data_IF_656688991687
#
_entry.id   IF_656688991687
#
_cell.length_a   1.000
_cell.length_b   1.000
_cell.length_c   1.000
_cell.angle_alpha   90.00
_cell.angle_beta   90.00
_cell.angle_gamma   90.00
#
_symmetry.space_group_name_H-M   'P 1'
#
loop_
_entity.id
_entity.type
_entity.pdbx_description
1 polymer ?
#
# COMPACT_ATOMS: atom_id res chain seq x y z
N UNK A 1 -9.44 26.71 -43.88
CA UNK A 1 -8.85 26.84 -42.56
C UNK A 1 -8.24 25.43 -41.87
N UNK A 2 -6.96 25.16 -42.41
CA UNK A 2 -6.88 23.86 -41.65
C UNK A 2 -6.37 23.90 -40.61
N UNK A 3 -6.94 23.10 -39.54
CA UNK A 3 -6.13 23.65 -38.07
C UNK A 3 -5.23 22.58 -37.49
N UNK A 4 -3.79 22.30 -37.89
CA UNK A 4 -2.76 21.74 -37.95
C UNK A 4 -2.85 21.74 -36.42
N UNK A 5 -2.78 20.59 -36.00
CA UNK A 5 -1.79 19.60 -35.33
C UNK A 5 -1.92 19.77 -32.97
N UNK A 6 -2.17 18.56 -32.75
CA UNK A 6 -1.56 17.69 -32.01
C UNK A 6 -0.43 18.75 -30.65
N UNK A 7 -1.21 19.44 -29.86
CA UNK A 7 -1.02 19.94 -28.31
C UNK A 7 -1.26 18.17 -27.54
N UNK A 8 -0.43 17.25 -28.11
CA UNK A 8 0.04 16.17 -27.20
C UNK A 8 1.25 17.11 -26.28
N UNK A 9 0.52 16.72 -24.61
CA UNK A 9 1.82 17.19 -23.90
C UNK A 9 2.73 16.40 -23.96
N UNK A 10 3.97 16.71 -23.89
CA UNK A 10 5.16 16.27 -24.66
C UNK A 10 5.34 15.64 -22.44
N UNK A 11 4.92 14.60 -23.06
CA UNK A 11 5.38 13.39 -21.78
C UNK A 11 6.96 13.46 -21.46
N UNK A 12 7.33 14.26 -20.61
CA UNK A 12 8.57 14.24 -20.58
C UNK A 12 9.28 12.59 -20.30
N UNK A 13 10.47 12.37 -20.65
CA UNK A 13 10.99 10.79 -20.47
C UNK A 13 11.07 10.97 -19.00
N UNK A 14 11.12 9.99 -18.56
CA UNK A 14 11.07 9.76 -17.14
C UNK A 14 12.59 9.14 -16.98
N UNK A 15 13.57 10.82 -17.04
CA UNK A 15 15.14 10.76 -16.54
C UNK A 15 14.90 11.91 -15.64
N UNK A 16 15.48 11.54 -14.47
CA UNK A 16 15.73 12.64 -13.43
C UNK A 16 14.51 12.95 -12.71
N UNK A 17 13.65 12.75 -12.51
CA UNK A 17 12.52 12.60 -10.72
C UNK A 17 13.23 12.18 -9.63
N UNK A 18 14.86 12.49 -9.69
CA UNK A 18 15.31 12.27 -8.25
C UNK A 18 14.69 12.89 -6.99
N UNK A 19 13.77 12.14 -5.71
CA UNK A 19 13.54 13.45 -5.14
C UNK A 19 12.58 12.21 -4.54
N UNK A 20 12.34 11.85 -2.94
CA UNK A 20 11.38 11.31 -2.22
C UNK A 20 9.91 11.82 -2.54
N UNK A 21 9.50 11.11 -3.45
CA UNK A 21 8.00 11.66 -3.61
C UNK A 21 7.06 11.05 -2.57
N UNK A 22 6.15 11.40 -2.07
CA UNK A 22 4.94 11.57 -1.21
C UNK A 22 3.18 11.19 -1.55
N UNK A 23 2.47 10.60 -1.40
CA UNK A 23 0.87 10.73 -1.68
C UNK A 23 -0.05 10.31 -0.70
N UNK A 24 -0.21 11.11 -0.07
CA UNK A 24 -1.28 11.01 0.66
C UNK A 24 -3.09 10.73 0.34
N UNK A 25 -3.76 10.47 1.03
CA UNK A 25 -5.29 10.67 1.01
C UNK A 25 -5.72 9.93 2.29
N UNK A 26 -7.13 10.72 2.66
CA UNK A 26 -7.58 10.06 3.59
C UNK A 26 -8.82 9.83 3.21
N UNK A 27 -9.81 8.72 3.69
CA UNK A 27 -11.10 7.93 3.21
C UNK A 27 -11.93 7.42 4.02
N UNK A 28 -13.36 7.38 3.55
CA UNK A 28 -14.26 6.63 4.71
C UNK A 28 -13.76 4.98 4.66
N UNK A 29 -14.26 4.60 5.19
CA UNK A 29 -14.21 2.70 5.18
C UNK A 29 -14.99 2.31 4.32
N UNK A 30 -15.20 2.65 3.06
CA UNK A 30 -16.43 2.31 2.29
C UNK A 30 -15.61 1.56 1.22
N UNK A 31 -16.20 -0.21 1.54
CA UNK A 31 -15.45 -0.88 -0.04
C UNK A 31 -15.46 0.01 -1.16
N UNK A 32 -16.45 0.92 -1.59
CA UNK A 32 -16.57 1.36 -3.10
C UNK A 32 -15.82 2.25 -3.58
N UNK A 33 -14.38 2.76 -2.51
CA UNK A 33 -13.25 3.36 -2.24
C UNK A 33 -12.07 2.30 -2.70
N UNK A 34 -12.13 1.20 -3.12
CA UNK A 34 -10.66 0.34 -2.76
C UNK A 34 -10.51 0.55 -4.13
N UNK A 35 -11.16 0.05 -5.47
CA UNK A 35 -11.46 0.54 -6.73
C UNK A 35 -10.50 1.79 -7.36
N UNK A 36 -10.50 3.18 -6.23
CA UNK A 36 -10.08 4.17 -6.38
C UNK A 36 -8.55 3.74 -6.15
N UNK A 37 -8.51 3.15 -4.71
CA UNK A 37 -7.41 3.44 -4.47
C UNK A 37 -6.13 2.28 -4.90
N UNK A 38 -7.05 1.29 -5.37
CA UNK A 38 -5.95 -0.28 -6.19
C UNK A 38 -5.74 0.81 -7.89
N UNK A 39 -6.28 1.45 -8.92
CA UNK A 39 -5.83 2.21 -9.73
C UNK A 39 -4.70 3.17 -9.36
N UNK A 40 -4.62 4.18 -7.99
CA UNK A 40 -3.76 5.05 -7.91
C UNK A 40 -2.54 4.40 -7.29
N UNK A 41 -2.57 2.99 -6.62
CA UNK A 41 -1.54 2.59 -6.07
C UNK A 41 -0.67 2.31 -7.22
N UNK A 42 -1.34 1.24 -8.69
CA UNK A 42 -0.97 1.09 -9.35
C UNK A 42 -0.06 1.96 -10.20
N UNK A 43 -0.21 3.18 -10.64
CA UNK A 43 0.06 4.25 -10.98
C UNK A 43 1.28 4.56 -10.33
N UNK A 44 1.11 5.00 -9.28
CA UNK A 44 2.32 5.67 -8.30
C UNK A 44 3.39 4.22 -8.83
N UNK A 45 3.05 3.09 -8.01
CA UNK A 45 4.24 2.05 -8.34
C UNK A 45 4.72 1.83 -9.85
N UNK A 46 4.06 2.24 -10.52
CA UNK A 46 5.15 2.23 -11.72
C UNK A 46 5.89 3.32 -11.81
N UNK A 47 5.10 4.53 -11.22
CA UNK A 47 5.92 6.40 -11.28
C UNK A 47 7.09 5.48 -10.47
N UNK A 48 7.03 4.93 -9.19
CA UNK A 48 8.49 4.48 -8.54
C UNK A 48 8.91 3.37 -8.85
N UNK A 49 8.81 3.06 -10.02
CA UNK A 49 10.10 1.88 -10.67
C UNK A 49 9.96 0.20 -10.02
N UNK A 50 8.91 0.26 -10.04
CA UNK A 50 8.25 -1.09 -9.58
C UNK A 50 7.75 -1.67 -11.40
N UNK A 51 8.58 -2.84 -11.68
CA UNK A 51 8.44 -3.98 -12.64
C UNK A 51 6.74 -3.84 -12.49
N UNK A 52 5.94 -4.53 -13.84
CA UNK A 52 4.53 -4.99 -13.73
C UNK A 52 3.98 -5.93 -12.99
N UNK A 53 4.96 -6.86 -12.55
CA UNK A 53 4.44 -7.76 -11.78
C UNK A 53 4.58 -7.18 -9.41
N UNK A 54 5.73 -6.52 -9.84
CA UNK A 54 5.92 -6.11 -8.02
C UNK A 54 4.54 -5.07 -8.17
N UNK A 55 4.12 -4.17 -9.50
CA UNK A 55 3.09 -3.45 -9.71
C UNK A 55 1.79 -3.79 -8.89
N UNK A 56 1.20 -5.29 -9.53
CA UNK A 56 0.45 -6.16 -9.47
C UNK A 56 0.82 -6.34 -7.94
N UNK A 57 1.55 -6.92 -7.67
CA UNK A 57 1.63 -7.65 -6.30
C UNK A 57 1.62 -6.05 -4.99
N UNK A 58 2.21 -5.06 -5.01
CA UNK A 58 1.65 -4.11 -3.86
C UNK A 58 0.39 -3.71 -4.17
N UNK A 59 -0.10 -3.18 -5.44
CA UNK A 59 -1.41 -3.24 -5.34
C UNK A 59 -2.26 -4.37 -4.61
N UNK A 60 -2.09 -5.26 -5.04
CA UNK A 60 -3.14 -6.20 -4.08
C UNK A 60 -2.74 -6.40 -2.76
N UNK A 61 -1.64 -5.98 -2.55
CA UNK A 61 -1.36 -6.45 -0.74
C UNK A 61 -1.87 -4.80 0.37
N UNK A 62 -2.32 -3.96 -0.91
CA UNK A 62 -2.27 -2.77 -0.43
C UNK A 62 -4.00 -2.90 -0.06
N UNK A 63 -4.58 -3.28 -1.19
CA UNK A 63 -6.06 -3.75 -1.28
C UNK A 63 -6.72 -4.66 0.20
N UNK A 64 -5.54 -5.53 0.00
CA UNK A 64 -6.11 -7.07 1.31
C UNK A 64 -5.50 -5.89 2.77
N UNK A 65 -4.58 -5.19 2.71
CA UNK A 65 -4.50 -4.75 4.06
C UNK A 65 -5.61 -3.16 4.19
N UNK A 66 -6.40 -2.77 3.56
CA UNK A 66 -7.57 -1.71 3.58
C UNK A 66 -8.82 -2.78 3.77
N UNK A 67 -8.89 -3.54 3.04
CA UNK A 67 -9.86 -4.65 2.90
C UNK A 67 -10.02 -4.97 4.43
N UNK A 68 -8.80 -5.30 4.96
CA UNK A 68 -8.89 -6.00 6.30
C UNK A 68 -9.07 -5.09 7.59
N UNK A 69 -8.67 -3.52 7.03
CA UNK A 69 -9.15 -2.30 8.01
C UNK A 69 -10.61 -2.10 8.03
N UNK A 70 -11.73 -2.56 6.63
CA UNK A 70 -12.51 -2.43 6.48
C UNK A 70 -13.31 -3.21 7.53
N UNK A 71 -13.16 -4.96 7.33
CA UNK A 71 -14.10 -5.98 7.71
C UNK A 71 -13.59 -6.20 9.22
N UNK A 72 -12.25 -5.90 9.84
CA UNK A 72 -11.83 -5.90 11.09
C UNK A 72 -11.88 -5.24 12.05
N UNK A 73 -11.24 -3.91 11.61
CA UNK A 73 -11.14 -2.78 12.56
C UNK A 73 -12.44 -2.01 12.59
N UNK A 74 -13.31 -1.61 11.48
CA UNK A 74 -14.49 -1.11 11.13
C UNK A 74 -15.78 -1.79 11.34
N UNK A 75 -15.48 -3.00 11.23
CA UNK A 75 -16.66 -4.28 11.33
C UNK A 75 -17.68 -4.38 9.97
N UNK A 76 -16.90 -3.64 8.83
CA UNK A 76 -17.63 -3.18 7.33
C UNK A 76 -18.96 -2.09 7.35
N UNK A 77 -18.36 -1.11 8.87
CA UNK A 77 -19.19 0.36 8.91
C UNK A 77 -18.25 1.22 7.55
N UNK A 78 -19.07 1.90 7.26
CA UNK A 78 -18.67 2.89 6.03
C UNK A 78 -18.63 4.05 6.58
N UNK A 79 -18.36 4.61 7.31
CA UNK A 79 -17.96 5.98 8.42
C UNK A 79 -16.83 6.20 9.27
N UNK A 80 -16.20 5.26 9.07
CA UNK A 80 -14.60 5.08 10.04
C UNK A 80 -13.66 5.58 8.74
N UNK A 81 -12.63 6.71 9.45
CA UNK A 81 -11.44 7.30 8.37
C UNK A 81 -10.40 6.22 8.35
N UNK A 82 -9.68 6.25 7.23
CA UNK A 82 -8.42 5.59 7.04
C UNK A 82 -7.64 6.09 6.46
N UNK A 83 -6.38 6.93 6.95
CA UNK A 83 -5.66 7.65 6.07
C UNK A 83 -4.20 6.72 5.54
N UNK A 84 -4.33 7.02 4.39
CA UNK A 84 -3.05 5.99 3.28
C UNK A 84 -1.73 6.91 2.92
N UNK A 85 -0.86 6.56 3.54
CA UNK A 85 0.55 7.27 3.02
C UNK A 85 0.74 6.54 2.41
N UNK A 86 1.75 6.98 1.13
CA UNK A 86 2.70 6.39 0.71
C UNK A 86 4.32 7.23 -0.26
N UNK A 87 5.12 6.48 0.33
CA UNK A 87 5.98 7.31 0.13
C UNK A 87 7.32 6.51 -0.79
N UNK A 88 8.35 6.98 -1.08
CA UNK A 88 9.38 6.01 -2.03
C UNK A 88 10.24 7.02 -1.47
N UNK A 89 11.55 5.97 -1.03
CA UNK A 89 12.80 6.93 -0.36
C UNK A 89 14.06 6.26 -2.00
N UNK A 90 15.42 6.21 -1.75
CA UNK A 90 15.96 5.91 -3.20
C UNK A 90 15.62 4.41 -3.01
N UNK A 91 15.56 3.44 -1.34
CA UNK A 91 15.17 2.04 -2.23
C UNK A 91 14.30 1.47 -1.76
N UNK A 92 13.09 1.82 -1.54
CA UNK A 92 11.98 1.69 -0.93
C UNK A 92 10.65 2.15 -1.02
N UNK A 93 9.38 1.75 -1.36
CA UNK A 93 8.45 1.97 -1.23
C UNK A 93 7.28 1.74 0.16
N UNK A 94 6.98 2.73 0.89
CA UNK A 94 6.56 2.67 2.08
C UNK A 94 5.06 2.91 2.01
N UNK A 95 3.78 1.96 2.15
CA UNK A 95 2.52 2.23 2.68
C UNK A 95 2.58 2.64 4.28
N UNK A 96 1.83 3.37 4.67
CA UNK A 96 1.49 3.60 5.87
C UNK A 96 0.02 3.88 5.87
N UNK A 97 -1.31 2.89 6.78
CA UNK A 97 -2.38 3.02 7.33
C UNK A 97 -2.38 3.32 8.40
N UNK A 98 -3.06 4.51 9.04
CA UNK A 98 -3.86 5.05 10.19
C UNK A 98 -5.14 5.04 10.43
N UNK A 99 -5.82 4.05 11.38
CA UNK A 99 -7.03 4.26 11.51
C UNK A 99 -7.57 3.84 12.81
N UNK A 100 -8.75 4.38 13.30
CA UNK A 100 -9.01 4.48 15.08
C UNK A 100 -10.09 3.32 14.78
N UNK A 101 -10.21 2.33 14.30
CA UNK A 101 -10.87 1.03 14.52
C UNK A 101 -10.67 0.09 15.13
N UNK A 102 -11.47 -0.54 15.49
CA UNK A 102 -10.88 -1.93 17.33
C UNK A 102 -9.33 -2.46 16.38
N UNK A 103 -8.59 -2.83 17.67
CA UNK A 103 -7.26 -3.05 17.67
C UNK A 103 -7.21 -4.69 16.78
N UNK A 104 -6.07 -4.48 15.67
CA UNK A 104 -5.99 -5.30 14.86
C UNK A 104 -5.18 -6.77 15.81
N UNK A 105 -6.00 -8.07 15.54
CA UNK A 105 -5.48 -9.15 15.75
C UNK A 105 -3.93 -9.51 15.73
N UNK A 106 -3.18 -9.51 17.25
CA UNK A 106 -1.37 -9.76 16.35
C UNK A 106 -1.25 -11.05 16.05
N UNK A 107 -2.02 -11.91 16.44
CA UNK A 107 -1.66 -13.17 16.03
C UNK A 107 -1.76 -13.13 14.33
N UNK A 108 -2.37 -12.39 13.93
CA UNK A 108 -2.83 -12.61 12.77
C UNK A 108 -1.72 -11.51 11.82
N UNK A 109 -1.01 -10.71 12.66
CA UNK A 109 -0.23 -9.79 11.52
C UNK A 109 0.95 -9.49 12.23
N UNK A 110 1.49 -9.94 13.27
CA UNK A 110 3.21 -9.86 14.06
C UNK A 110 3.80 -11.00 13.65
N UNK A 111 5.25 -11.36 12.96
CA UNK A 111 6.03 -12.28 12.74
C UNK A 111 6.56 -13.31 14.19
N UNK A 112 6.46 -14.48 13.74
CA UNK A 112 7.27 -15.45 13.91
C UNK A 112 7.72 -16.31 12.87
N UNK A 113 8.42 -16.76 12.51
CA UNK A 113 8.91 -17.72 11.45
C UNK A 113 7.83 -19.36 12.26
N UNK A 114 6.13 -19.13 12.15
CA UNK A 114 5.62 -20.41 12.32
C UNK A 114 5.87 -21.65 11.44
N UNK A 115 6.61 -22.65 12.33
CA UNK A 115 6.32 -24.21 11.78
C UNK A 115 4.63 -24.00 11.14
N UNK A 116 4.50 -25.07 10.33
CA UNK A 116 3.23 -25.42 10.06
C UNK A 116 2.25 -25.00 10.45
N UNK A 117 1.06 -24.56 9.24
CA UNK A 117 -0.43 -24.60 10.25
C UNK A 117 -1.03 -23.98 11.32
N UNK A 118 -0.38 -22.25 10.84
CA UNK A 118 -1.49 -21.67 12.15
C UNK A 118 -2.62 -20.72 10.63
N UNK A 119 -3.98 -21.12 11.11
CA UNK A 119 -4.85 -20.11 9.89
C UNK A 119 -4.74 -18.48 10.15
N UNK A 120 -3.79 -18.40 9.50
CA UNK A 120 -3.94 -17.04 9.48
C UNK A 120 -4.43 -16.45 8.25
N UNK A 121 -5.67 -15.28 8.73
CA UNK A 121 -6.36 -15.04 7.47
C UNK A 121 -5.84 -15.20 6.20
N UNK A 122 -6.46 -15.56 4.57
CA UNK A 122 -5.80 -15.81 3.53
C UNK A 122 -5.11 -14.55 3.03
N UNK A 123 -5.82 -13.20 3.79
CA UNK A 123 -5.55 -12.06 3.31
C UNK A 123 -4.33 -11.53 3.92
N UNK A 124 -3.37 -11.58 5.35
CA UNK A 124 -2.85 -11.32 5.92
C UNK A 124 -1.18 -12.23 5.32
N UNK A 125 -1.74 -14.03 5.21
CA UNK A 125 -0.25 -14.62 4.55
C UNK A 125 -0.08 -13.90 3.01
N UNK A 126 -1.06 -13.45 2.35
CA UNK A 126 -0.76 -12.70 0.95
C UNK A 126 -0.19 -11.28 1.00
N UNK A 127 -0.26 -10.49 2.16
CA UNK A 127 0.75 -9.12 2.17
C UNK A 127 2.06 -9.74 2.46
N UNK A 128 2.16 -10.69 3.28
CA UNK A 128 3.37 -11.41 3.55
C UNK A 128 4.00 -11.54 2.57
N UNK A 129 3.67 -12.36 1.80
CA UNK A 129 4.12 -13.09 0.73
C UNK A 129 4.48 -12.25 -0.55
N UNK A 130 3.89 -10.77 -0.50
CA UNK A 130 4.31 -9.63 -1.38
C UNK A 130 5.44 -8.57 -1.19
N UNK A 131 5.11 -8.21 0.49
CA UNK A 131 5.82 -6.81 0.88
C UNK A 131 7.07 -7.66 1.82
N UNK A 132 8.51 -6.87 1.71
CA UNK A 132 9.33 -7.35 2.31
C UNK A 132 9.42 -7.45 3.84
N UNK A 133 8.53 -6.02 4.21
CA UNK A 133 8.32 -6.06 6.12
C UNK A 133 6.94 -5.63 6.21
N UNK A 134 6.56 -5.85 6.78
CA UNK A 134 5.21 -5.71 7.63
C UNK A 134 5.47 -5.50 9.02
N UNK A 135 5.07 -3.78 9.82
CA UNK A 135 4.61 -3.43 10.85
C UNK A 135 3.63 -3.58 11.15
N UNK A 136 3.31 -3.79 12.61
CA UNK A 136 1.69 -2.54 13.10
C UNK A 136 1.93 -2.71 14.82
N UNK A 137 1.56 -1.31 14.85
CA UNK A 137 1.36 -0.85 15.77
C UNK A 137 0.33 -0.42 16.38
N UNK A 138 -0.17 0.13 17.84
CA UNK A 138 -1.42 0.62 18.51
C UNK A 138 -0.66 1.56 19.56
N UNK A 139 -1.04 2.69 19.34
CA UNK A 139 -0.70 3.89 20.15
C UNK A 139 -1.79 4.57 20.68
N UNK A 140 -2.20 4.62 21.55
CA UNK A 140 -3.80 4.93 22.07
C UNK A 140 -4.44 3.95 21.16
N UNK A 141 -5.60 5.38 20.47
CA UNK A 141 -6.43 4.66 19.88
C UNK A 141 -6.77 4.60 18.63
N UNK A 142 -5.04 4.70 18.18
CA UNK A 142 -4.60 4.94 16.97
C UNK A 142 -3.86 3.61 16.32
N UNK A 143 -4.81 3.05 15.53
CA UNK A 143 -3.96 1.81 14.94
C UNK A 143 -2.44 2.35 13.67
N UNK A 144 -1.78 1.65 13.22
CA UNK A 144 -0.62 1.62 12.63
C UNK A 144 -0.30 0.38 11.85
N UNK A 145 -0.47 0.24 10.65
CA UNK A 145 0.11 -0.32 9.65
C UNK A 145 1.19 0.17 8.66
N UNK A 146 2.37 -0.12 8.71
CA UNK A 146 3.07 -0.24 7.67
C UNK A 146 3.81 -1.51 6.51
N UNK A 147 3.98 -1.21 5.62
CA UNK A 147 4.32 -1.99 5.10
C UNK A 147 5.30 -1.54 3.69
N UNK A 148 6.39 -2.52 4.07
CA UNK A 148 7.35 -2.09 2.83
C UNK A 148 7.72 -2.84 1.62
N UNK A 149 8.38 -2.27 0.87
CA UNK A 149 8.61 -3.04 -0.15
C UNK A 149 10.01 -2.09 -1.05
N UNK A 150 11.36 -3.78 -1.26
CA UNK A 150 12.19 -2.92 -1.77
C UNK A 150 12.35 -2.74 -3.40
N UNK A 151 12.99 -2.07 -4.05
CA UNK A 151 13.10 -1.63 -5.13
C UNK A 151 14.12 -2.20 -5.71
N UNK A 152 13.89 -3.13 -7.10
CA UNK A 152 14.55 -3.94 -7.51
C UNK A 152 16.10 -3.46 -7.54
N UNK A 153 17.17 -3.94 -7.34
CA UNK A 153 18.73 -3.22 -7.49
C UNK A 153 18.74 -2.75 -6.27
N UNK A 154 18.52 -2.67 -5.03
CA UNK A 154 18.35 -2.10 -3.74
C UNK A 154 19.11 -2.72 -2.89
N UNK A 155 20.48 -2.12 -2.41
CA UNK A 155 21.64 -3.26 -1.73
C UNK A 155 20.65 -3.26 -0.18
N UNK A 156 20.02 -4.49 -0.22
CA UNK A 156 19.57 -5.03 1.19
C UNK A 156 20.25 -4.87 2.33
N UNK A 157 20.74 -3.90 2.98
CA UNK A 157 21.53 -3.50 4.30
C UNK A 157 20.95 -4.93 4.91
N UNK A 158 21.85 -6.16 5.50
CA UNK A 158 22.24 -7.21 6.22
C UNK A 158 21.84 -7.20 7.40
#
# INVERSE_FOLDING_TARGET
MSYDKDGAAEILPPQAMSGPLKFQITMASDPRLLAVVRSTISELAAVWGLGDEGCRGVTRAVDEALSNIIRHAYKNRSDGEIELSCRTDADCLEFTFVDRGEPADRSRICAQPLDDTSLCGRGTHLIRQIMDQVYYERVGEVNRLRLKKYLPGAKRKA
#
